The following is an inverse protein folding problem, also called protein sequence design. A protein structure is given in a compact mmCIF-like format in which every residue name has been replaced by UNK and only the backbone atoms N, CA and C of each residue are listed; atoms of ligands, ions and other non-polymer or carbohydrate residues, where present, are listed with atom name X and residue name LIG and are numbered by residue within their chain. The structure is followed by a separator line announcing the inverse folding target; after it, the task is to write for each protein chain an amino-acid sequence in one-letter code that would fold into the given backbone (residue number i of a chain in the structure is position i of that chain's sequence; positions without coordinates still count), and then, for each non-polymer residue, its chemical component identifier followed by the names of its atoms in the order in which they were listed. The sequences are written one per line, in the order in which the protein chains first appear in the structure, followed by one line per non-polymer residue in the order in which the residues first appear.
data_IF_680886169633
#
_entry.id   IF_680886169633
#
_cell.length_a   1.000
_cell.length_b   1.000
_cell.length_c   1.000
_cell.angle_alpha   90.00
_cell.angle_beta   90.00
_cell.angle_gamma   90.00
#
_symmetry.space_group_name_H-M   'P 1'
#
loop_
_entity.id
_entity.type
_entity.pdbx_description
1 polymer ?
#
# COMPACT_ATOMS: atom_id res chain seq x y z
N UNK A 1 -10.79 -6.17 -36.52
CA UNK A 1 -9.96 -6.39 -35.50
C UNK A 1 -9.48 -5.08 -35.58
N UNK A 2 -10.03 -4.20 -34.34
CA UNK A 2 -8.70 -3.11 -33.73
C UNK A 2 -8.14 -3.50 -33.37
N UNK A 3 -6.74 -3.03 -33.48
CA UNK A 3 -5.67 -2.94 -32.50
C UNK A 3 -5.49 -1.98 -31.42
N UNK A 4 -5.58 -1.95 -30.46
CA UNK A 4 -5.41 -0.75 -29.10
C UNK A 4 -3.87 -0.51 -28.74
N UNK A 5 -3.51 0.14 -28.45
CA UNK A 5 -2.45 0.04 -27.79
C UNK A 5 -2.60 1.34 -26.57
N UNK A 6 -3.11 1.44 -25.33
CA UNK A 6 -3.35 1.74 -23.98
C UNK A 6 -2.04 2.08 -23.23
N UNK A 7 -1.51 3.15 -22.93
CA UNK A 7 -0.81 3.70 -21.72
C UNK A 7 -1.25 4.06 -20.84
N UNK A 8 -1.10 3.69 -19.51
CA UNK A 8 -0.89 4.97 -18.18
C UNK A 8 0.00 4.68 -17.10
N UNK A 9 0.02 5.86 -16.62
CA UNK A 9 0.95 6.56 -15.93
C UNK A 9 0.45 7.10 -14.94
N UNK A 10 0.27 6.04 -13.47
CA UNK A 10 -0.10 6.49 -12.45
C UNK A 10 0.36 7.68 -11.40
N UNK A 11 1.87 7.70 -11.98
CA UNK A 11 2.12 9.31 -10.99
C UNK A 11 2.15 10.48 -11.57
N UNK A 12 1.72 10.21 -12.95
CA UNK A 12 1.81 11.52 -13.90
C UNK A 12 0.39 11.40 -14.00
N UNK A 13 -0.63 10.68 -13.58
CA UNK A 13 -2.22 10.50 -14.15
C UNK A 13 -2.39 10.49 -16.08
N UNK A 14 -1.30 10.69 -16.72
CA UNK A 14 -1.02 10.70 -17.79
C UNK A 14 -1.39 8.92 -18.46
N UNK A 15 -2.86 9.32 -19.32
CA UNK A 15 -3.30 8.09 -20.33
C UNK A 15 -2.63 8.56 -21.62
N UNK A 16 -2.55 7.56 -22.55
CA UNK A 16 -2.38 7.57 -23.54
C UNK A 16 -3.05 6.73 -24.69
N UNK A 17 -3.96 6.39 -25.38
CA UNK A 17 -4.59 5.42 -25.75
C UNK A 17 -4.60 5.75 -27.59
N UNK A 18 -4.50 4.98 -28.31
CA UNK A 18 -3.69 4.62 -29.97
C UNK A 18 -4.78 3.15 -30.20
N UNK A 19 -5.84 3.41 -31.21
CA UNK A 19 -6.35 2.26 -32.36
C UNK A 19 -5.93 2.66 -33.70
N UNK A 20 -5.65 1.64 -33.80
CA UNK A 20 -5.11 1.26 -35.11
C UNK A 20 -3.66 2.28 -35.43
N UNK A 21 -3.06 2.81 -34.76
CA UNK A 21 -1.95 3.52 -35.04
C UNK A 21 -2.50 5.43 -34.71
N UNK A 22 -4.05 5.57 -34.69
CA UNK A 22 -4.35 6.94 -34.64
C UNK A 22 -4.76 7.23 -32.74
N UNK A 23 -3.87 8.26 -32.28
CA UNK A 23 -4.36 8.91 -31.18
C UNK A 23 -5.85 9.12 -30.78
N UNK A 24 -6.77 8.28 -29.95
CA UNK A 24 -7.52 8.41 -29.40
C UNK A 24 -7.70 9.41 -28.28
N UNK A 25 -6.81 9.44 -28.04
CA UNK A 25 -6.92 9.92 -26.29
C UNK A 25 -7.92 11.25 -25.76
N UNK A 26 -7.58 12.50 -26.80
CA UNK A 26 -8.45 13.45 -26.77
C UNK A 26 -9.64 13.42 -27.46
N UNK A 27 -9.99 12.08 -28.26
CA UNK A 27 -11.01 12.04 -28.70
C UNK A 27 -12.51 12.27 -27.14
N UNK A 28 -13.49 13.03 -27.77
CA UNK A 28 -14.84 13.13 -27.08
C UNK A 28 -15.52 12.18 -26.47
N UNK A 29 -15.43 10.54 -27.03
CA UNK A 29 -15.98 9.52 -26.91
C UNK A 29 -15.38 8.58 -25.67
N UNK A 30 -13.78 9.09 -25.96
CA UNK A 30 -13.24 8.30 -24.83
C UNK A 30 -12.66 9.62 -23.84
N UNK A 31 -12.98 10.82 -23.80
CA UNK A 31 -12.91 12.16 -22.82
C UNK A 31 -14.13 11.41 -21.55
N UNK A 32 -15.03 10.48 -22.58
CA UNK A 32 -16.17 10.70 -21.91
C UNK A 32 -15.91 9.48 -20.62
N UNK A 33 -14.84 8.76 -20.87
CA UNK A 33 -14.42 7.50 -20.11
C UNK A 33 -13.53 7.50 -19.29
N UNK A 34 -12.48 8.29 -19.30
CA UNK A 34 -11.20 8.77 -18.45
C UNK A 34 -11.47 10.18 -17.75
N UNK A 35 -12.50 11.24 -18.37
CA UNK A 35 -12.78 12.58 -18.39
C UNK A 35 -10.92 13.53 -18.80
N UNK A 36 -9.95 13.84 -17.92
CA UNK A 36 -9.05 14.49 -17.95
C UNK A 36 -7.97 13.10 -18.34
N UNK A 37 -7.25 13.10 -19.78
CA UNK A 37 -6.44 12.01 -19.63
C UNK A 37 -5.15 12.54 -19.13
N UNK A 38 -4.70 13.30 -18.33
CA UNK A 38 -3.56 13.86 -17.73
C UNK A 38 -3.91 13.90 -16.08
N UNK A 39 -4.80 13.64 -15.92
CA UNK A 39 -4.82 13.58 -14.22
C UNK A 39 -5.50 12.55 -13.59
N UNK A 40 -6.45 11.72 -14.09
CA UNK A 40 -7.27 10.53 -14.24
C UNK A 40 -6.73 9.68 -13.64
N UNK A 41 -6.86 8.82 -12.77
CA UNK A 41 -6.50 7.28 -11.96
C UNK A 41 -7.01 6.38 -12.80
N UNK A 42 -6.56 5.27 -12.72
CA UNK A 42 -7.06 4.36 -13.98
C UNK A 42 -8.19 3.95 -12.87
N UNK A 43 -8.27 3.28 -11.95
CA UNK A 43 -9.48 3.00 -10.82
C UNK A 43 -10.89 3.56 -11.20
N UNK A 44 -10.23 5.14 -11.81
CA UNK A 44 -11.64 5.84 -12.03
C UNK A 44 -12.68 5.50 -13.21
N UNK A 45 -11.87 4.93 -14.23
CA UNK A 45 -12.57 4.94 -15.11
C UNK A 45 -12.57 2.88 -16.29
N UNK A 46 -11.54 2.58 -15.99
CA UNK A 46 -10.89 1.19 -16.11
C UNK A 46 -12.30 0.05 -16.34
N UNK A 47 -13.54 0.30 -15.12
CA UNK A 47 -14.38 -0.75 -15.07
C UNK A 47 -15.28 -0.11 -17.04
N UNK A 48 -15.30 0.88 -16.89
CA UNK A 48 -15.99 1.19 -18.03
C UNK A 48 -15.35 0.89 -19.74
N UNK A 49 -13.61 1.12 -19.26
CA UNK A 49 -13.07 0.97 -20.50
C UNK A 49 -13.73 0.21 -22.34
N UNK A 50 -13.64 -0.98 -21.89
CA UNK A 50 -13.57 -1.95 -22.49
C UNK A 50 -15.51 -2.12 -23.43
N UNK A 51 -16.48 -1.42 -22.68
CA UNK A 51 -17.69 -1.16 -22.80
C UNK A 51 -17.87 -0.17 -23.88
N UNK A 52 -16.91 0.94 -23.57
CA UNK A 52 -16.57 2.22 -24.30
C UNK A 52 -15.86 1.83 -25.79
N UNK A 53 -14.74 1.16 -25.39
CA UNK A 53 -13.68 0.91 -26.91
C UNK A 53 -14.76 -0.22 -28.22
N UNK A 54 -15.95 -0.73 -27.47
CA UNK A 54 -16.57 -2.20 -28.11
C UNK A 54 -17.52 -0.83 -28.98
N UNK A 55 -18.33 -0.04 -27.80
CA UNK A 55 -19.37 1.13 -28.32
C UNK A 55 -18.90 1.78 -29.37
N UNK A 56 -17.58 1.81 -29.92
CA UNK A 56 -17.11 2.91 -30.47
C UNK A 56 -16.53 2.23 -31.90
N UNK A 57 -15.81 1.27 -31.94
CA UNK A 57 -15.31 0.40 -32.70
C UNK A 57 -16.19 -0.95 -32.92
N UNK A 58 -17.22 -0.63 -32.56
CA UNK A 58 -17.81 -2.17 -32.94
C UNK A 58 -17.47 -3.25 -33.80
N UNK A 59 -16.39 -4.00 -33.27
CA UNK A 59 -15.91 -5.00 -33.43
C UNK A 59 -15.95 -5.81 -32.56
N UNK A 60 -15.84 -7.68 -33.14
CA UNK A 60 -16.48 -8.56 -32.36
C UNK A 60 -14.99 -8.87 -31.71
N UNK A 61 -13.25 -8.92 -32.22
CA UNK A 61 -12.15 -8.83 -31.78
C UNK A 61 -11.41 -7.97 -31.51
N UNK A 62 -10.50 -7.67 -30.45
CA UNK A 62 -9.54 -7.05 -29.76
C UNK A 62 -8.15 -7.09 -29.92
N UNK A 63 -7.19 -6.49 -30.19
CA UNK A 63 -6.12 -6.92 -29.69
C UNK A 63 -5.84 -5.79 -29.01
N UNK A 64 -5.18 -6.13 -27.29
CA UNK A 64 -4.94 -4.86 -26.35
C UNK A 64 -3.81 -4.87 -26.19
N UNK A 65 -2.71 -3.70 -26.44
CA UNK A 65 -1.46 -3.70 -25.95
C UNK A 65 -1.57 -3.35 -24.98
N UNK A 66 -1.35 -3.50 -22.96
CA UNK A 66 -1.32 -2.40 -22.14
C UNK A 66 0.39 -1.87 -21.61
N UNK A 67 0.73 -0.47 -21.92
CA UNK A 67 1.52 -0.27 -21.02
C UNK A 67 1.66 0.30 -19.63
N UNK A 68 1.86 -0.04 -18.50
CA UNK A 68 1.61 0.40 -17.01
C UNK A 68 2.40 -0.14 -15.95
N UNK A 69 1.41 -0.06 -15.07
CA UNK A 69 2.29 -0.74 -13.65
C UNK A 69 1.70 -2.18 -13.95
N UNK A 70 2.16 -3.50 -13.45
CA UNK A 70 1.66 -4.75 -13.18
C UNK A 70 0.07 -4.38 -12.54
N UNK A 71 -0.15 -3.88 -10.81
CA UNK A 71 -1.36 -3.54 -10.75
C UNK A 71 -2.36 -3.70 -11.79
N UNK A 72 -1.90 -2.23 -12.31
CA UNK A 72 -3.21 -1.84 -13.44
C UNK A 72 -3.83 -2.55 -14.36
N UNK A 73 -2.76 -3.67 -14.67
CA UNK A 73 -2.74 -4.54 -16.11
C UNK A 73 -3.75 -5.76 -15.82
N UNK A 74 -3.46 -5.93 -13.99
CA UNK A 74 -4.12 -6.82 -13.20
C UNK A 74 -5.89 -6.42 -13.52
N UNK A 75 -5.72 -4.63 -12.87
CA UNK A 75 -7.36 -4.39 -12.62
C UNK A 75 -7.69 -4.71 -14.16
N UNK A 76 -7.47 -4.10 -15.53
CA UNK A 76 -7.73 -4.52 -17.02
C UNK A 76 -7.89 -5.80 -17.02
N UNK A 77 -7.19 -7.21 -16.77
CA UNK A 77 -7.84 -8.47 -16.77
C UNK A 77 -8.87 -8.67 -16.47
N UNK A 78 -9.11 -8.29 -14.92
CA UNK A 78 -10.26 -8.34 -14.24
C UNK A 78 -11.59 -7.63 -15.22
N UNK A 79 -11.55 -6.27 -15.21
CA UNK A 79 -12.58 -5.85 -16.28
C UNK A 79 -12.60 -6.83 -17.49
N UNK A 80 -11.56 -6.74 -17.94
CA UNK A 80 -12.02 -7.74 -19.44
C UNK A 80 -12.54 -8.71 -19.46
N UNK A 81 -12.24 -9.54 -18.30
CA UNK A 81 -13.00 -11.19 -17.89
C UNK A 81 -14.27 -10.83 -17.93
N UNK A 82 -14.77 -10.12 -16.86
CA UNK A 82 -16.02 -9.89 -16.26
C UNK A 82 -16.74 -9.27 -18.26
N UNK A 83 -16.16 -8.22 -18.62
CA UNK A 83 -16.85 -7.73 -19.67
C UNK A 83 -17.22 -9.21 -21.17
N UNK A 84 -16.00 -10.12 -21.07
CA UNK A 84 -15.77 -11.04 -21.96
C UNK A 84 -16.95 -11.90 -21.67
N UNK A 85 -17.37 -11.89 -20.19
CA UNK A 85 -18.92 -13.34 -19.63
C UNK A 85 -20.37 -12.54 -19.85
N UNK A 86 -20.34 -10.98 -19.81
CA UNK A 86 -21.65 -10.26 -19.67
C UNK A 86 -21.56 -10.32 -21.47
N UNK A 87 -20.36 -10.65 -22.66
CA UNK A 87 -20.73 -10.00 -24.43
C UNK A 87 -19.83 -11.49 -24.59
N UNK A 88 -20.21 -12.76 -24.24
CA UNK A 88 -20.37 -14.15 -25.01
C UNK A 88 -19.54 -13.59 -26.67
N UNK A 89 -20.15 -12.88 -27.34
CA UNK A 89 -19.55 -12.82 -28.77
C UNK A 89 -18.48 -11.83 -29.09
N UNK A 90 -17.43 -11.45 -28.37
CA UNK A 90 -16.47 -10.77 -28.16
C UNK A 90 -15.64 -11.19 -27.55
N UNK A 91 -14.18 -10.89 -28.52
CA UNK A 91 -13.33 -11.41 -27.82
C UNK A 91 -11.80 -10.71 -27.65
N UNK A 92 -11.29 -10.20 -26.63
CA UNK A 92 -10.27 -9.60 -26.01
C UNK A 92 -9.16 -10.17 -26.10
N UNK A 93 -7.77 -10.52 -26.96
CA UNK A 93 -6.53 -10.11 -26.26
C UNK A 93 -5.73 -9.50 -25.65
N UNK A 94 -5.61 -9.53 -24.15
CA UNK A 94 -5.15 -8.52 -23.57
C UNK A 94 -3.28 -9.04 -23.44
N UNK A 95 -2.54 -7.94 -23.91
CA UNK A 95 -0.83 -8.54 -23.63
C UNK A 95 -0.33 -6.77 -22.71
N UNK A 96 0.33 -7.37 -21.65
CA UNK A 96 1.70 -6.55 -21.35
C UNK A 96 2.55 -5.89 -21.73
N UNK A 97 2.54 -4.90 -22.40
CA UNK A 97 4.15 -4.57 -22.73
C UNK A 97 4.96 -3.85 -21.94
N UNK A 98 5.94 -4.10 -21.93
CA UNK A 98 7.32 -3.92 -20.92
C UNK A 98 7.22 -4.07 -19.94
N UNK A 99 7.59 -5.96 -20.09
CA UNK A 99 7.59 -6.48 -18.62
C UNK A 99 8.33 -6.07 -17.55
N UNK A 100 9.44 -5.28 -18.44
CA UNK A 100 10.28 -4.64 -17.19
C UNK A 100 9.82 -3.34 -16.57
N UNK A 101 8.85 -2.74 -16.77
CA UNK A 101 8.49 -1.64 -15.62
C UNK A 101 8.31 -2.37 -14.30
N UNK A 102 9.66 -1.79 -13.96
CA UNK A 102 10.75 -1.61 -12.51
C UNK A 102 9.30 -2.07 -11.43
N UNK A 103 8.72 -2.55 -10.77
CA UNK A 103 8.13 -2.24 -9.47
C UNK A 103 8.44 -1.23 -8.56
N UNK A 104 7.44 -0.85 -8.18
CA UNK A 104 7.78 0.43 -7.01
C UNK A 104 8.58 -0.12 -5.77
N UNK A 105 8.68 -1.27 -6.02
CA UNK A 105 9.65 -2.27 -4.60
C UNK A 105 11.17 -2.15 -5.17
N UNK A 106 11.47 -2.34 -6.89
CA UNK A 106 12.37 -2.26 -7.32
C UNK A 106 13.16 -1.11 -7.84
N UNK A 107 11.77 0.35 -7.95
CA UNK A 107 12.88 1.48 -7.78
C UNK A 107 12.99 1.96 -6.35
N UNK A 108 12.31 1.71 -5.16
CA UNK A 108 13.22 2.20 -3.78
C UNK A 108 14.30 1.37 -3.57
N UNK A 109 14.54 0.14 -4.02
CA UNK A 109 15.73 -0.77 -4.03
C UNK A 109 17.07 0.30 -4.43
N UNK A 110 16.68 0.36 -5.80
CA UNK A 110 17.90 1.59 -6.79
C UNK A 110 17.45 2.99 -6.21
N UNK A 111 16.81 3.63 -5.47
CA UNK A 111 17.03 4.82 -4.93
C UNK A 111 17.61 4.90 -3.99
N UNK A 112 17.98 3.41 -3.39
CA UNK A 112 18.77 3.37 -1.88
C UNK A 112 20.33 3.15 -2.41
N UNK A 113 20.29 2.39 -2.94
CA UNK A 113 21.64 2.25 -3.50
C UNK A 113 22.30 3.20 -4.23
N UNK A 114 21.56 4.16 -5.02
CA UNK A 114 22.00 5.14 -6.14
C UNK A 114 22.30 6.31 -4.45
N UNK A 115 21.87 6.27 -3.56
CA UNK A 115 22.20 7.05 -2.07
C UNK A 115 22.99 6.42 -1.32
N UNK A 116 23.18 5.28 -1.06
CA UNK A 116 24.76 4.94 -0.56
C UNK A 116 25.45 4.78 -1.04
N UNK A 117 25.72 4.63 -2.71
CA UNK A 117 26.98 5.17 -3.40
C UNK A 117 27.31 6.63 -3.43
N UNK A 118 26.50 7.55 -3.58
CA UNK A 118 26.70 9.06 -3.24
C UNK A 118 27.62 9.44 -2.03
N UNK A 119 26.72 8.67 -0.98
CA UNK A 119 27.60 8.59 0.44
C UNK A 119 28.75 8.26 0.59
N UNK A 120 29.27 7.13 0.03
CA UNK A 120 30.36 6.53 -0.23
C UNK A 120 31.49 7.73 -1.07
N UNK A 121 30.96 8.25 -2.14
CA UNK A 121 32.15 8.56 -3.89
C UNK A 121 31.57 10.14 -3.95
N UNK A 122 30.60 10.62 -2.89
CA UNK A 122 30.43 12.03 -3.02
C UNK A 122 31.72 12.83 -2.81
N UNK A 123 32.73 13.79 -3.67
CA UNK A 123 33.18 14.51 -3.64
C UNK A 123 32.80 15.76 -2.56
N UNK A 124 31.43 15.90 -2.66
CA UNK A 124 31.08 17.13 -1.29
C UNK A 124 30.34 15.95 -0.10
N UNK A 125 31.06 17.16 0.83
CA UNK A 125 30.75 16.54 2.47
C UNK A 125 29.51 16.76 2.59
N UNK A 126 28.80 18.52 2.12
CA UNK A 126 27.43 18.08 2.38
C UNK A 126 26.75 16.96 2.25
N UNK A 127 26.85 16.86 1.32
CA UNK A 127 26.20 14.92 0.72
C UNK A 127 26.34 13.67 1.65
N UNK A 128 27.62 14.16 2.54
CA UNK A 128 27.28 12.88 3.64
C UNK A 128 26.97 13.38 5.15
N UNK A 129 26.13 14.24 5.21
CA UNK A 129 25.99 14.50 6.36
C UNK A 129 24.64 13.94 6.86
N UNK A 130 24.82 13.57 8.57
CA UNK A 130 23.86 12.81 9.30
C UNK A 130 22.31 13.32 9.07
N UNK A 131 22.37 14.93 8.91
CA UNK A 131 21.30 15.22 8.68
C UNK A 131 20.13 14.83 6.90
N UNK A 132 21.38 14.76 5.96
CA UNK A 132 20.82 14.38 4.57
C UNK A 132 19.98 12.55 4.43
N UNK A 133 21.28 12.47 5.43
CA UNK A 133 20.57 10.39 5.43
C UNK A 133 19.59 10.44 6.31
N UNK A 134 19.40 10.99 7.38
CA UNK A 134 18.05 11.04 8.36
C UNK A 134 16.99 11.77 7.50
N UNK A 135 16.85 12.83 6.74
CA UNK A 135 15.93 13.06 5.79
C UNK A 135 15.61 12.17 4.54
N UNK A 136 16.99 11.43 4.02
CA UNK A 136 16.29 10.55 3.03
C UNK A 136 15.64 9.54 3.53
N UNK A 137 16.33 8.87 4.99
CA UNK A 137 15.44 7.75 5.17
C UNK A 137 13.83 8.13 5.70
N UNK A 138 13.65 9.14 6.05
CA UNK A 138 12.26 9.55 6.32
C UNK A 138 11.78 9.88 5.14
N UNK A 139 11.87 11.09 4.51
CA UNK A 139 11.33 11.02 2.93
C UNK A 139 10.86 9.86 2.01
N UNK A 140 11.82 8.71 2.34
CA UNK A 140 11.77 7.60 1.63
C UNK A 140 10.33 6.40 2.00
N UNK A 141 10.52 6.76 3.72
CA UNK A 141 9.71 5.86 4.46
C UNK A 141 10.68 4.77 4.80
N UNK A 142 10.85 4.72 5.59
CA UNK A 142 11.76 3.30 6.23
C UNK A 142 10.19 2.39 6.29
N UNK A 143 9.24 3.39 6.88
CA UNK A 143 8.11 2.79 7.64
C UNK A 143 6.72 2.63 6.76
N UNK A 144 5.96 2.20 6.31
CA UNK A 144 4.52 1.75 5.65
C UNK A 144 3.73 1.49 6.75
N UNK A 145 2.64 2.56 7.07
CA UNK A 145 2.11 2.57 8.69
C UNK A 145 0.12 2.28 8.15
N UNK A 146 0.05 0.95 8.43
CA UNK A 146 -1.61 0.89 7.73
C UNK A 146 -2.30 1.37 9.75
N UNK A 147 -3.08 1.91 9.43
CA UNK A 147 -4.16 2.61 10.42
C UNK A 147 -5.12 1.31 10.34
N UNK A 148 -5.75 0.97 11.52
CA UNK A 148 -6.45 0.10 11.63
C UNK A 148 -7.80 0.31 12.53
N UNK A 149 -8.89 1.14 11.87
CA UNK A 149 -9.32 1.98 12.46
C UNK A 149 -11.16 1.12 12.58
N UNK A 150 -11.37 0.81 13.62
CA UNK A 150 -12.90 0.40 13.79
C UNK A 150 -13.12 0.94 15.10
N UNK A 151 -14.77 1.02 14.74
CA UNK A 151 -15.70 1.34 16.62
C UNK A 151 -15.50 0.55 17.41
N UNK A 152 -15.36 0.83 18.37
CA UNK A 152 -15.30 0.24 19.69
C UNK A 152 -16.09 -1.19 19.35
N UNK A 153 -15.64 -2.44 20.36
CA UNK A 153 -16.14 -3.88 19.76
C UNK A 153 -16.61 -4.51 18.38
N UNK A 154 -16.05 -3.71 17.38
CA UNK A 154 -16.31 -4.24 16.12
C UNK A 154 -15.07 -5.57 15.63
N UNK A 155 -14.63 -5.85 16.62
CA UNK A 155 -13.47 -6.85 16.61
C UNK A 155 -12.21 -6.85 15.60
N UNK A 156 -11.67 -5.54 16.03
CA UNK A 156 -10.18 -4.57 15.69
C UNK A 156 -9.33 -5.52 16.38
N UNK A 157 -9.30 -6.02 17.61
CA UNK A 157 -8.22 -6.96 17.94
C UNK A 157 -8.35 -8.36 17.57
N UNK A 158 -9.47 -9.00 17.11
CA UNK A 158 -9.62 -10.04 16.90
C UNK A 158 -9.46 -10.01 15.08
N UNK A 159 -9.03 -9.11 14.06
CA UNK A 159 -8.71 -8.83 13.32
C UNK A 159 -6.97 -8.72 13.20
N UNK A 160 -6.70 -7.86 13.82
CA UNK A 160 -5.59 -8.29 14.10
C UNK A 160 -4.75 -9.90 14.64
N UNK A 161 -5.31 -10.15 15.69
CA UNK A 161 -5.04 -11.14 15.91
C UNK A 161 -5.23 -12.48 14.93
N UNK A 162 -5.70 -12.04 13.93
CA UNK A 162 -6.15 -12.88 12.80
C UNK A 162 -4.84 -12.91 11.47
N UNK A 163 -4.78 -11.69 11.42
CA UNK A 163 -3.58 -10.83 10.51
C UNK A 163 -2.06 -11.81 10.93
N UNK A 164 -1.66 -11.66 12.55
CA UNK A 164 -1.11 -11.66 13.13
C UNK A 164 -0.60 -13.43 13.28
N UNK A 165 -1.37 -14.02 12.94
CA UNK A 165 -2.04 -15.55 13.31
C UNK A 165 -1.47 -16.03 14.42
N UNK A 166 -1.34 -14.90 15.73
CA UNK A 166 -1.31 -15.32 17.25
C UNK A 166 -2.45 -14.69 17.64
N UNK A 167 -3.24 -15.30 19.34
CA UNK A 167 -3.70 -14.69 19.93
C UNK A 167 -2.98 -13.72 20.88
N UNK A 168 -2.77 -12.33 20.67
CA UNK A 168 -2.23 -11.41 21.32
C UNK A 168 -2.49 -10.78 21.84
N UNK A 169 -2.94 -10.04 21.18
CA UNK A 169 -3.32 -8.22 21.61
C UNK A 169 -4.76 -8.61 22.37
N UNK A 170 -5.65 -8.50 23.68
CA UNK A 170 -6.66 -8.52 23.99
C UNK A 170 -8.19 -8.33 23.57
N UNK A 171 -8.99 -9.32 23.40
CA UNK A 171 -10.08 -8.92 22.73
C UNK A 171 -11.12 -8.62 23.54
N UNK A 172 -11.26 -7.48 23.90
CA UNK A 172 -12.62 -7.41 25.26
C UNK A 172 -13.85 -6.43 24.35
N UNK A 173 -14.53 -6.61 24.93
CA UNK A 173 -15.95 -5.81 24.83
C UNK A 173 -15.82 -4.17 25.28
N UNK A 174 -14.61 -3.80 25.79
CA UNK A 174 -14.71 -2.46 26.30
C UNK A 174 -13.33 -2.00 25.21
N UNK A 175 -13.11 -0.08 25.89
CA UNK A 175 -11.77 -0.08 25.07
C UNK A 175 -10.65 -0.78 25.78
N UNK A 176 -10.25 -1.66 24.56
CA UNK A 176 -8.95 -2.39 24.92
C UNK A 176 -7.34 -1.68 24.42
N UNK A 177 -7.38 -0.98 23.72
CA UNK A 177 -6.41 0.28 23.04
C UNK A 177 -6.82 1.31 23.53
N UNK A 178 -6.09 1.67 24.96
CA UNK A 178 -5.88 2.80 25.57
C UNK A 178 -4.26 3.48 25.15
N UNK A 179 -3.80 3.03 24.39
CA UNK A 179 -2.27 3.27 24.06
C UNK A 179 -2.47 2.92 22.65
N UNK A 180 -1.85 3.78 21.51
CA UNK A 180 -1.35 3.00 19.81
C UNK A 180 -0.48 1.92 20.07
N UNK A 181 -0.93 1.10 19.62
CA UNK A 181 0.08 -0.27 19.88
C UNK A 181 0.54 -0.61 18.07
N UNK A 182 1.72 0.16 17.83
CA UNK A 182 2.76 -0.08 16.51
C UNK A 182 3.72 -1.60 16.99
N UNK A 183 2.91 -2.12 15.48
CA UNK A 183 2.89 -3.80 15.31
C UNK A 183 3.92 -3.62 14.00
N UNK A 184 5.27 -3.89 14.49
CA UNK A 184 6.49 -3.78 13.52
C UNK A 184 6.90 -5.72 12.70
N UNK A 185 6.10 -5.58 11.84
CA UNK A 185 6.86 -6.54 10.75
C UNK A 185 8.07 -6.46 10.91
N UNK A 186 9.17 -7.74 11.71
CA UNK A 186 10.53 -8.36 11.63
C UNK A 186 10.66 -9.72 11.46
N UNK A 187 11.04 -9.95 10.20
CA UNK A 187 11.22 -11.51 10.00
C UNK A 187 12.16 -12.09 10.61
N UNK A 188 13.42 -11.51 11.50
CA UNK A 188 14.09 -12.30 12.11
C UNK A 188 13.53 -12.91 13.42
N UNK A 189 12.12 -12.36 13.84
CA UNK A 189 11.92 -12.54 15.17
C UNK A 189 10.88 -13.68 15.23
N UNK A 190 11.30 -15.02 16.09
CA UNK A 190 10.50 -16.15 16.30
C UNK A 190 9.49 -15.87 17.11
N UNK A 191 9.03 -15.47 17.96
CA UNK A 191 7.93 -14.84 18.39
C UNK A 191 7.68 -13.40 18.41
N UNK A 192 6.55 -12.78 18.83
CA UNK A 192 6.55 -10.91 19.16
C UNK A 192 6.93 -10.43 20.17
N UNK A 193 8.18 -9.48 20.36
CA UNK A 193 8.74 -9.00 21.44
C UNK A 193 8.32 -7.42 21.59
N UNK A 194 7.90 -7.17 22.57
CA UNK A 194 7.39 -6.09 23.08
C UNK A 194 8.61 -4.88 23.59
N UNK A 195 8.37 -3.64 23.26
CA UNK A 195 8.82 -2.57 24.32
C UNK A 195 8.18 -1.54 24.41
N UNK A 196 8.38 -1.14 25.82
CA UNK A 196 7.18 0.20 26.12
C UNK A 196 7.98 1.30 26.79
N UNK A 197 7.37 2.15 26.52
CA UNK A 197 8.00 3.61 27.33
C UNK A 197 6.92 4.39 28.15
N UNK A 198 7.76 5.18 28.70
CA UNK A 198 6.63 6.43 29.49
C UNK A 198 6.42 7.30 28.77
N UNK A 199 5.94 8.99 28.59
CA UNK A 199 5.68 9.70 28.35
C UNK A 199 7.11 10.67 28.11
N UNK A 200 8.17 10.44 29.12
CA UNK A 200 9.53 10.84 29.03
C UNK A 200 10.66 9.96 28.21
N UNK A 201 10.28 8.79 27.61
CA UNK A 201 10.81 8.02 27.05
C UNK A 201 11.84 7.13 27.90
N UNK A 202 11.73 6.56 28.82
CA UNK A 202 12.24 5.96 29.70
C UNK A 202 11.32 4.31 29.59
N UNK A 203 12.35 3.51 28.95
CA UNK A 203 11.71 2.07 29.02
C UNK A 203 11.35 1.50 30.07
N UNK A 204 10.00 1.27 30.10
CA UNK A 204 8.84 0.25 31.05
C UNK A 204 9.66 -0.92 30.99
N UNK A 205 9.71 -1.25 30.19
CA UNK A 205 9.99 -2.98 29.50
C UNK A 205 10.30 -2.79 28.06
N UNK A 206 11.63 -3.90 27.98
CA UNK A 206 12.47 -3.85 26.07
C UNK A 206 12.77 -5.12 26.03
N UNK A 207 12.04 -5.29 24.52
CA UNK A 207 12.57 -7.05 24.46
C UNK A 207 11.71 -7.85 24.86
N UNK A 208 10.92 -7.80 25.87
CA UNK A 208 10.21 -8.79 26.39
C UNK A 208 9.77 -9.72 25.08
N UNK A 209 9.19 -11.31 25.72
CA UNK A 209 8.35 -12.12 24.86
C UNK A 209 7.02 -11.31 25.26
N UNK A 210 6.20 -11.46 24.11
CA UNK A 210 4.78 -10.75 24.18
C UNK A 210 3.68 -11.80 24.40
N UNK A 211 2.67 -11.41 25.19
CA UNK A 211 2.08 -12.53 25.78
C UNK A 211 0.55 -12.09 25.64
N UNK A 212 -0.41 -12.08 25.43
CA UNK A 212 -1.91 -11.34 26.37
C UNK A 212 -1.84 -10.69 27.52
N UNK A 213 -1.31 -11.34 28.68
CA UNK A 213 -1.49 -11.07 30.16
C UNK A 213 -0.38 -9.77 29.60
N UNK A 214 0.64 -10.01 29.33
CA UNK A 214 2.05 -8.70 29.34
C UNK A 214 1.38 -7.63 28.51
N UNK A 215 0.73 -8.06 27.64
CA UNK A 215 -0.10 -6.55 26.78
C UNK A 215 -1.05 -6.42 27.09
N UNK A 216 -2.29 -6.91 28.46
CA UNK A 216 -3.22 -6.51 28.52
C UNK A 216 -2.86 -6.09 29.89
N UNK A 217 -2.13 -6.11 30.72
CA UNK A 217 -0.71 -4.79 32.04
C UNK A 217 -0.65 -4.08 31.35
N UNK A 218 0.06 -3.94 30.26
CA UNK A 218 1.06 -2.65 29.65
C UNK A 218 -0.50 -1.64 29.27
N UNK A 219 -1.41 -2.21 28.29
CA UNK A 219 -2.59 -1.20 27.80
C UNK A 219 -3.24 -0.46 29.11
N UNK A 220 -3.65 -1.75 30.11
CA UNK A 220 -3.74 -0.83 31.35
C UNK A 220 -2.96 0.22 32.18
N UNK A 221 -1.87 0.26 31.64
CA UNK A 221 -1.06 1.22 32.45
C UNK A 221 -0.84 2.28 32.13
N UNK A 222 -1.62 3.61 32.67
CA UNK A 222 -1.31 4.98 32.65
C UNK A 222 0.31 5.65 31.95
N UNK A 223 0.89 5.18 32.64
CA UNK A 223 2.10 5.46 32.81
C UNK A 223 2.84 5.36 31.22
N UNK A 224 2.06 4.00 30.70
CA UNK A 224 2.98 3.88 29.04
C UNK A 224 2.30 4.79 28.22
N UNK A 225 3.55 5.25 27.32
CA UNK A 225 2.84 6.24 26.36
C UNK A 225 2.96 5.72 24.90
N UNK A 226 4.26 4.38 24.62
CA UNK A 226 4.34 4.18 23.81
C UNK A 226 4.30 2.67 23.87
N UNK A 227 3.46 1.94 22.85
CA UNK A 227 4.16 0.53 22.84
C UNK A 227 4.15 -0.04 21.65
N UNK A 228 5.36 -1.28 21.33
CA UNK A 228 5.53 -1.57 20.30
C UNK A 228 6.04 -2.75 20.33
N UNK A 229 5.18 -3.69 19.54
CA UNK A 229 5.42 -5.30 19.04
C UNK A 229 6.25 -5.23 17.88
N UNK A 230 7.15 -6.22 17.93
CA UNK A 230 7.81 -6.76 16.58
C UNK A 230 8.21 -7.94 16.61
N UNK A 231 7.50 -8.56 15.21
CA UNK A 231 7.29 -10.29 15.09
C UNK A 231 7.12 -10.07 13.62
N UNK A 232 7.27 -11.66 13.41
CA UNK A 232 7.19 -11.93 11.93
C UNK A 232 5.69 -12.25 11.48
N UNK A 233 5.00 -11.24 10.41
CA UNK A 233 4.20 -11.04 10.24
C UNK A 233 3.60 -11.94 9.19
N UNK A 234 2.58 -13.38 9.37
CA UNK A 234 2.78 -13.81 8.09
C UNK A 234 1.94 -13.47 6.69
N UNK A 235 2.17 -13.94 5.67
CA UNK A 235 2.02 -13.14 4.48
C UNK A 235 1.82 -11.57 4.26
N UNK A 236 3.18 -11.33 5.04
CA UNK A 236 3.22 -9.66 4.95
C UNK A 236 4.25 -10.15 4.03
N UNK A 237 5.08 -9.25 2.67
CA UNK A 237 6.02 -8.73 2.20
C UNK A 237 6.81 -7.29 2.32
N UNK A 238 7.94 -7.56 2.57
CA UNK A 238 8.35 -6.09 3.01
C UNK A 238 9.26 -5.65 1.24
N UNK A 239 9.07 -4.57 0.92
CA UNK A 239 9.54 -4.16 -0.17
C UNK A 239 10.51 -2.95 -0.15
N UNK A 240 11.22 -2.77 0.70
CA UNK A 240 12.32 -1.74 0.69
C UNK A 240 11.53 -1.49 1.81
N UNK A 241 10.24 -1.31 2.13
CA UNK A 241 9.69 -1.00 3.40
C UNK A 241 9.28 -1.66 4.71
N UNK A 242 9.34 -1.14 5.99
CA UNK A 242 8.99 -1.81 6.91
C UNK A 242 7.53 -1.54 7.01
N UNK A 243 6.51 -2.87 6.86
CA UNK A 243 5.20 -2.96 7.29
C UNK A 243 4.81 -2.56 8.67
N UNK A 244 4.30 -1.38 8.69
CA UNK A 244 3.36 -1.34 10.13
C UNK A 244 2.32 -1.47 10.60
N UNK A 245 1.53 -1.97 11.01
CA UNK A 245 0.32 -2.06 11.94
C UNK A 245 -0.11 -1.30 13.17
N UNK A 246 -0.73 0.13 13.03
CA UNK A 246 -1.11 0.85 13.95
C UNK A 246 -2.31 0.37 14.46
N UNK A 247 -2.36 -0.05 15.68
CA UNK A 247 -3.73 -0.09 15.93
C UNK A 247 -4.25 1.15 17.17
N UNK A 248 -5.09 1.89 16.78
CA UNK A 248 -5.58 2.94 17.57
C UNK A 248 -6.75 2.69 18.37
N UNK A 249 -6.45 3.37 19.48
CA UNK A 249 -8.25 3.43 20.40
C UNK A 249 -9.27 3.72 19.41
N UNK A 250 -10.10 3.19 19.89
CA UNK A 250 -11.44 3.69 19.10
C UNK A 250 -11.78 4.72 19.01
N UNK A 251 -12.79 5.70 18.97
CA UNK A 251 -13.27 6.43 18.84
C UNK A 251 -14.05 7.46 20.39
N UNK A 252 -14.72 6.32 20.53
CA UNK A 252 -15.29 6.21 22.06
C UNK A 252 -14.59 6.22 23.62
N UNK A 253 -13.24 5.96 23.13
CA UNK A 253 -12.40 6.40 24.35
C UNK A 253 -11.82 7.77 24.86
N UNK A 254 -12.90 8.58 25.04
CA UNK A 254 -12.83 9.75 24.97
C UNK A 254 -12.57 9.74 26.49
N UNK A 255 -11.28 9.48 27.12
CA UNK A 255 -10.86 9.72 28.43
C UNK A 255 -9.34 11.12 28.38
N UNK A 256 -9.13 11.33 27.59
CA UNK A 256 -7.67 12.38 27.25
C UNK A 256 -8.12 13.62 26.41
N UNK A 257 -8.64 14.62 26.97
CA UNK A 257 -9.01 16.09 26.03
C UNK A 257 -7.51 16.85 25.52
N UNK A 258 -6.26 15.64 25.24
CA UNK A 258 -5.50 15.78 24.96
C UNK A 258 -4.70 14.97 23.82
N UNK A 259 -5.66 15.30 22.85
CA UNK A 259 -4.84 14.47 21.40
C UNK A 259 -5.44 15.86 20.59
#
# INVERSE_FOLDING_TARGET
MAKVYLEHNPFSGHTKCTIDGKDVSQKDDFLRCWGNPNKSFLQDWVGEFFQRLHDIENDDKYEVEFFGLPSDYRDLENVKDKFCEENSGIKINLVQKGINVKSSEERVRQLRALFDEMQKNSPYDELKTKELRENFSNALGDEEEIGVVATVSSGKSTLLNAILHEDLLPARNQPTTAVVAKIYNDKSKHEFRVSATDRDGNFICDDIVGTPEILDKLNSNKEVSDLKLFGNIPNIKEYGLRVVFSDTPGPNNSGDDTH
#
